data_IF_737872927847
#
_entry.id   IF_737872927847
#
_cell.length_a   1.000
_cell.length_b   1.000
_cell.length_c   1.000
_cell.angle_alpha   90.00
_cell.angle_beta   90.00
_cell.angle_gamma   90.00
#
_symmetry.space_group_name_H-M   'P 1'
#
loop_
_entity.id
_entity.type
_entity.pdbx_description
1 polymer ?
#
# COMPACT_ATOMS: atom_id res chain seq x y z
N UNK A 1 0.10 34.79 8.09
CA UNK A 1 -0.36 33.29 8.49
C UNK A 1 0.99 32.29 8.25
N UNK A 2 1.87 31.75 9.19
CA UNK A 2 2.73 31.07 8.33
C UNK A 2 1.95 29.90 8.27
N UNK A 3 2.87 29.56 6.81
CA UNK A 3 2.59 28.17 6.04
C UNK A 3 2.90 27.04 7.35
N UNK A 4 1.64 26.25 6.89
CA UNK A 4 1.42 24.81 7.43
C UNK A 4 3.23 23.92 7.36
N UNK A 5 3.23 23.37 8.55
CA UNK A 5 5.05 22.74 8.20
C UNK A 5 5.11 21.80 7.46
N UNK A 6 3.90 20.99 7.53
CA UNK A 6 3.89 19.96 6.55
C UNK A 6 4.17 20.46 4.76
N UNK A 7 3.27 21.49 4.70
CA UNK A 7 3.46 22.14 3.36
C UNK A 7 5.04 22.08 2.61
N UNK A 8 5.62 23.05 3.78
CA UNK A 8 7.36 22.98 3.39
C UNK A 8 7.98 21.93 2.96
N UNK A 9 7.58 20.61 3.90
CA UNK A 9 8.25 19.49 4.08
C UNK A 9 7.48 18.67 2.31
N UNK A 10 6.92 18.50 2.32
CA UNK A 10 5.64 18.16 0.85
C UNK A 10 6.72 18.92 -0.29
N UNK A 11 7.00 19.98 -0.13
CA UNK A 11 7.42 20.55 -1.20
C UNK A 11 8.69 20.17 -1.39
N UNK A 12 9.27 20.00 -0.14
CA UNK A 12 11.09 19.51 -0.34
C UNK A 12 11.13 18.27 -1.17
N UNK A 13 10.58 17.24 -0.16
CA UNK A 13 9.54 15.92 -0.52
C UNK A 13 10.06 15.49 -2.43
N UNK A 14 9.13 16.27 -2.48
CA UNK A 14 8.88 16.82 -3.63
C UNK A 14 10.41 17.13 -4.65
N UNK A 15 10.95 17.74 -4.18
CA UNK A 15 12.02 18.26 -4.92
C UNK A 15 13.17 17.46 -4.85
N UNK A 16 13.27 16.37 -3.69
CA UNK A 16 14.29 15.64 -3.50
C UNK A 16 13.75 14.29 -4.28
N UNK A 17 12.34 13.59 -4.36
CA UNK A 17 11.68 12.57 -5.17
C UNK A 17 11.94 13.32 -6.77
N UNK A 18 11.86 14.30 -7.54
CA UNK A 18 12.31 15.01 -8.57
C UNK A 18 13.81 15.18 -9.15
N UNK A 19 14.70 15.07 -7.99
CA UNK A 19 16.19 15.52 -8.29
C UNK A 19 16.93 15.22 -9.72
N UNK A 20 16.46 13.35 -9.89
CA UNK A 20 17.29 13.12 -10.64
C UNK A 20 16.42 13.38 -12.25
N UNK A 21 14.88 13.87 -11.64
CA UNK A 21 14.84 14.68 -13.58
C UNK A 21 15.81 16.35 -13.66
N UNK A 22 16.51 16.84 -12.55
CA UNK A 22 17.29 17.95 -12.94
C UNK A 22 16.30 19.33 -13.59
N UNK A 23 16.93 20.08 -14.50
CA UNK A 23 16.61 20.74 -15.40
C UNK A 23 14.86 20.75 -15.78
N UNK A 24 13.85 19.72 -16.27
CA UNK A 24 13.49 19.09 -16.40
C UNK A 24 11.72 19.40 -16.12
N UNK A 25 12.28 19.85 -14.50
CA UNK A 25 10.78 19.53 -13.69
C UNK A 25 10.35 20.25 -13.95
N UNK A 26 10.20 21.84 -14.50
CA UNK A 26 8.90 22.34 -14.94
C UNK A 26 8.12 22.28 -16.05
N UNK A 27 8.84 20.81 -17.10
CA UNK A 27 8.10 20.05 -17.87
C UNK A 27 7.34 19.44 -17.83
N UNK A 28 8.00 18.32 -16.42
CA UNK A 28 7.52 17.03 -16.19
C UNK A 28 6.12 16.51 -15.67
N UNK A 29 5.64 17.64 -15.34
CA UNK A 29 4.26 17.37 -14.81
C UNK A 29 3.39 17.51 -16.65
N UNK A 30 3.32 18.38 -17.44
CA UNK A 30 3.32 18.16 -18.67
C UNK A 30 3.34 16.64 -19.98
N UNK A 31 4.47 16.66 -19.47
CA UNK A 31 5.09 15.56 -20.01
C UNK A 31 4.73 14.17 -19.70
N UNK A 32 4.61 13.98 -18.49
CA UNK A 32 4.22 12.88 -17.75
C UNK A 32 2.01 13.08 -17.99
N UNK A 33 1.52 13.94 -18.29
CA UNK A 33 -0.03 14.10 -18.78
C UNK A 33 -0.02 13.68 -19.81
N UNK A 34 1.02 13.90 -20.50
CA UNK A 34 0.80 13.39 -22.04
C UNK A 34 1.25 11.63 -22.35
N UNK A 35 1.95 11.49 -21.40
CA UNK A 35 2.15 10.06 -21.63
C UNK A 35 1.43 9.21 -20.63
N UNK A 36 0.20 9.89 -19.61
CA UNK A 36 -0.51 9.07 -19.24
C UNK A 36 -1.78 9.11 -19.79
N UNK A 37 -2.23 10.56 -20.26
CA UNK A 37 -3.14 10.43 -21.53
C UNK A 37 -2.62 9.40 -22.87
N UNK A 38 -1.82 9.18 -23.36
CA UNK A 38 -1.68 8.34 -24.56
C UNK A 38 -1.50 6.76 -24.07
N UNK A 39 -1.24 6.63 -22.29
CA UNK A 39 -1.58 5.56 -21.89
C UNK A 39 -3.21 4.59 -21.74
N UNK A 40 -3.59 5.77 -21.23
CA UNK A 40 -5.45 5.60 -20.71
C UNK A 40 -5.74 5.42 -22.52
N UNK A 41 -5.59 6.16 -23.34
CA UNK A 41 -6.39 6.28 -24.49
C UNK A 41 -6.14 5.12 -25.61
N UNK A 42 -4.53 5.08 -25.46
CA UNK A 42 -4.16 4.07 -26.76
C UNK A 42 -3.48 2.53 -25.76
N UNK A 43 -2.41 2.66 -25.05
CA UNK A 43 -1.86 1.63 -24.65
C UNK A 43 -2.21 0.31 -24.30
N UNK A 44 -3.02 0.98 -23.15
CA UNK A 44 -4.01 0.10 -22.47
C UNK A 44 -4.96 -0.53 -22.88
N UNK A 45 -5.92 0.21 -23.92
CA UNK A 45 -6.99 -0.80 -24.59
C UNK A 45 -6.55 -1.72 -25.64
N UNK A 46 -5.40 -1.29 -26.11
CA UNK A 46 -4.35 -2.14 -27.20
C UNK A 46 -3.75 -3.33 -26.30
N UNK A 47 -3.27 -3.49 -25.04
CA UNK A 47 -2.90 -4.39 -24.32
C UNK A 47 -4.24 -5.30 -23.87
N UNK A 48 -4.95 -4.53 -23.30
CA UNK A 48 -6.71 -5.28 -23.02
C UNK A 48 -7.10 -6.28 -24.16
N UNK A 49 -6.71 -5.61 -25.39
CA UNK A 49 -7.48 -5.99 -26.21
C UNK A 49 -7.70 -8.11 -26.28
N UNK A 50 -6.30 -8.46 -26.65
CA UNK A 50 -5.93 -9.88 -26.43
C UNK A 50 -6.63 -10.63 -25.18
N UNK A 51 -7.45 -9.78 -24.40
CA UNK A 51 -7.69 -10.03 -22.63
C UNK A 51 -8.92 -10.40 -22.90
N UNK A 52 -9.91 -10.05 -23.55
CA UNK A 52 -11.21 -9.28 -23.42
C UNK A 52 -12.20 -10.47 -23.56
N UNK A 53 -12.13 -11.46 -24.02
CA UNK A 53 -12.25 -12.71 -23.95
C UNK A 53 -12.51 -13.57 -23.22
N UNK A 54 -11.48 -14.02 -22.39
CA UNK A 54 -11.54 -14.90 -21.46
C UNK A 54 -11.84 -14.14 -20.18
N UNK A 55 -11.48 -12.88 -20.22
CA UNK A 55 -12.29 -11.72 -18.90
C UNK A 55 -13.59 -11.35 -19.17
N UNK A 56 -13.98 -11.53 -20.11
CA UNK A 56 -15.81 -11.95 -20.44
C UNK A 56 -16.40 -12.84 -19.49
N UNK A 57 -15.64 -14.01 -19.97
CA UNK A 57 -15.92 -14.96 -19.47
C UNK A 57 -15.78 -15.28 -18.27
N UNK A 58 -14.62 -14.74 -17.52
CA UNK A 58 -14.48 -14.51 -15.73
C UNK A 58 -15.60 -13.51 -15.25
N UNK A 59 -15.95 -12.98 -15.69
CA UNK A 59 -17.25 -11.60 -15.29
C UNK A 59 -18.25 -12.38 -15.14
N UNK A 60 -18.94 -13.29 -16.02
CA UNK A 60 -19.96 -14.15 -15.78
C UNK A 60 -20.06 -15.22 -14.84
N UNK A 61 -18.92 -15.79 -14.50
CA UNK A 61 -18.80 -16.75 -13.32
C UNK A 61 -19.08 -16.61 -12.13
N UNK A 62 -19.55 -18.12 -11.37
CA UNK A 62 -19.48 -17.35 -10.04
C UNK A 62 -18.38 -16.88 -9.15
N UNK A 63 -17.38 -17.31 -9.58
CA UNK A 63 -16.14 -17.24 -8.81
C UNK A 63 -16.17 -15.63 -9.08
N UNK A 64 -15.87 -15.02 -10.19
CA UNK A 64 -15.58 -13.98 -10.63
C UNK A 64 -15.35 -13.05 -9.64
N UNK A 65 -16.37 -12.69 -8.76
CA UNK A 65 -16.01 -11.77 -6.96
C UNK A 65 -15.31 -12.03 -6.47
N UNK A 66 -14.53 -13.79 -6.27
CA UNK A 66 -14.01 -13.69 -5.06
C UNK A 66 -12.26 -13.82 -6.18
N UNK A 67 -11.87 -13.95 -7.42
CA UNK A 67 -10.67 -13.63 -7.71
C UNK A 67 -10.54 -12.26 -8.18
N UNK A 68 -11.48 -11.61 -8.51
CA UNK A 68 -11.43 -10.17 -8.31
C UNK A 68 -10.73 -9.43 -7.21
N UNK A 69 -11.77 -9.18 -5.95
CA UNK A 69 -11.04 -9.79 -4.66
C UNK A 69 -9.68 -10.12 -4.02
N UNK A 70 -9.37 -10.90 -4.79
CA UNK A 70 -7.88 -11.58 -4.53
C UNK A 70 -6.71 -10.79 -5.46
N UNK A 71 -7.20 -10.74 -6.40
CA UNK A 71 -6.85 -9.90 -7.88
C UNK A 71 -6.10 -8.38 -6.68
N UNK A 72 -7.89 -7.58 -6.34
CA UNK A 72 -7.29 -5.85 -6.01
C UNK A 72 -6.37 -6.43 -4.51
N UNK A 73 -6.75 -7.35 -3.80
CA UNK A 73 -6.17 -7.21 -2.46
C UNK A 73 -4.68 -7.65 -2.60
N UNK A 74 -4.03 -8.21 -3.54
CA UNK A 74 -2.63 -8.41 -3.57
C UNK A 74 -2.17 -7.50 -4.24
N UNK A 75 -2.64 -6.96 -5.50
CA UNK A 75 -2.13 -5.21 -5.78
C UNK A 75 -2.03 -4.33 -4.88
N UNK A 76 -3.40 -4.30 -4.29
CA UNK A 76 -2.94 -3.22 -2.66
C UNK A 76 -1.93 -3.49 -2.03
N UNK A 77 -1.45 -4.79 -1.61
CA UNK A 77 -0.31 -5.27 -0.73
C UNK A 77 0.72 -5.23 -1.66
N UNK A 78 1.04 -5.18 -2.70
CA UNK A 78 2.30 -5.00 -3.54
C UNK A 78 2.10 -3.51 -3.92
N UNK A 79 1.13 -2.46 -4.00
CA UNK A 79 1.70 -1.03 -3.37
C UNK A 79 2.16 -0.54 -2.28
N UNK A 80 1.48 -0.72 -1.30
CA UNK A 80 2.07 -1.26 0.44
C UNK A 80 3.39 -1.37 0.37
N UNK A 81 3.70 -2.38 -0.28
CA UNK A 81 5.47 -2.85 -0.16
C UNK A 81 6.40 -1.88 -1.20
N UNK A 82 5.70 -0.88 -1.64
CA UNK A 82 6.64 0.21 -2.55
C UNK A 82 7.04 0.95 -1.27
N UNK A 83 6.38 1.71 -0.53
CA UNK A 83 6.75 2.68 0.33
C UNK A 83 8.12 2.04 1.27
N UNK A 84 7.67 0.98 1.82
CA UNK A 84 8.93 0.36 2.77
C UNK A 84 9.69 -0.42 2.16
N UNK A 85 9.46 -0.91 1.13
CA UNK A 85 10.80 -0.91 0.60
C UNK A 85 11.61 -0.03 -0.04
N UNK A 86 11.48 1.24 -0.24
CA UNK A 86 12.04 2.68 0.08
C UNK A 86 12.98 3.09 0.81
N UNK A 87 11.59 2.93 2.30
CA UNK A 87 12.17 2.94 3.15
C UNK A 87 13.43 2.29 4.10
N UNK A 88 13.25 1.11 3.39
CA UNK A 88 14.34 0.43 3.78
C UNK A 88 15.44 -0.29 3.00
N UNK A 89 15.61 0.48 1.37
CA UNK A 89 16.92 1.05 1.04
C UNK A 89 17.40 2.65 1.29
N UNK A 90 16.52 3.48 1.68
CA UNK A 90 17.24 4.76 2.38
C UNK A 90 18.10 4.17 3.38
N UNK A 91 19.69 4.36 3.06
CA UNK A 91 20.94 3.51 4.21
C UNK A 91 20.38 4.90 5.37
N UNK A 92 19.99 6.11 5.15
CA UNK A 92 20.10 7.27 6.03
C UNK A 92 19.29 7.63 6.59
N UNK A 93 18.58 7.41 7.72
CA UNK A 93 17.19 7.85 8.37
C UNK A 93 17.82 9.18 9.52
N UNK A 94 19.07 9.61 9.35
CA UNK A 94 20.00 10.85 9.88
C UNK A 94 19.45 11.79 9.22
N UNK A 95 18.63 11.80 7.84
CA UNK A 95 18.08 13.18 7.05
C UNK A 95 16.93 13.73 8.27
N UNK A 96 16.20 13.16 8.29
CA UNK A 96 14.83 12.89 9.49
C UNK A 96 15.11 13.45 11.05
N UNK A 97 16.40 13.04 11.48
CA UNK A 97 16.64 13.05 13.11
C UNK A 97 17.41 14.04 12.94
N UNK A 98 18.05 14.79 11.56
CA UNK A 98 18.50 15.69 11.49
C UNK A 98 17.70 17.10 11.53
N UNK A 99 16.44 16.79 10.98
CA UNK A 99 16.03 17.89 10.72
C UNK A 99 14.72 18.20 12.02
N UNK A 100 14.41 17.00 12.50
CA UNK A 100 13.59 17.02 14.19
C UNK A 100 14.60 17.56 14.89
N UNK A 101 15.64 17.85 14.76
CA UNK A 101 17.02 18.34 15.68
C UNK A 101 17.43 19.71 15.36
N UNK A 102 16.91 20.31 14.59
CA UNK A 102 17.55 21.28 13.93
C UNK A 102 15.79 22.42 13.91
N UNK A 103 14.65 21.98 14.00
CA UNK A 103 13.34 22.81 13.88
C UNK A 103 11.92 21.92 14.76
N UNK A 104 11.74 22.77 15.56
CA UNK A 104 10.61 21.76 15.95
C UNK A 104 9.49 21.77 15.25
N UNK A 105 9.70 20.97 14.51
CA UNK A 105 8.38 19.92 13.85
C UNK A 105 7.43 18.91 14.64
N UNK A 106 6.24 18.78 14.20
CA UNK A 106 5.65 17.19 14.80
C UNK A 106 5.89 16.82 14.06
N UNK A 107 5.90 15.27 14.32
CA UNK A 107 6.24 13.97 13.36
C UNK A 107 5.19 13.85 12.70
N UNK A 108 3.68 14.07 12.93
CA UNK A 108 2.52 13.74 11.71
C UNK A 108 2.68 14.66 10.84
N UNK A 109 3.13 16.31 10.85
CA UNK A 109 3.67 17.03 10.09
C UNK A 109 4.34 16.24 9.03
N UNK A 110 5.84 15.84 9.58
CA UNK A 110 7.19 15.07 8.78
C UNK A 110 5.97 13.63 7.68
N UNK A 111 5.53 13.05 8.54
CA UNK A 111 5.12 11.88 7.67
C UNK A 111 3.49 12.23 6.64
N UNK A 112 2.86 13.11 7.02
CA UNK A 112 1.83 13.63 6.26
C UNK A 112 2.58 14.43 4.58
N UNK A 113 3.83 15.02 5.04
CA UNK A 113 4.71 16.41 4.76
C UNK A 113 5.18 15.66 3.45
N UNK A 114 5.97 14.04 3.77
CA UNK A 114 6.46 13.27 3.09
C UNK A 114 5.47 12.22 2.34
N UNK A 115 4.30 11.80 2.64
CA UNK A 115 3.34 11.37 1.84
C UNK A 115 3.21 12.35 1.19
N UNK A 116 2.70 13.45 0.81
CA UNK A 116 1.95 14.62 0.25
C UNK A 116 2.85 14.78 -0.61
N UNK A 117 4.10 15.02 -0.52
CA UNK A 117 5.58 15.19 -1.58
C UNK A 117 5.73 13.95 -2.37
N UNK A 118 5.29 13.16 -2.01
CA UNK A 118 5.35 11.61 -3.19
C UNK A 118 4.03 11.39 -4.07
N UNK A 119 3.24 12.18 -3.37
CA UNK A 119 1.75 11.92 -4.04
C UNK A 119 1.45 12.08 -5.41
N UNK A 120 2.24 12.96 -6.34
CA UNK A 120 2.00 12.77 -7.54
C UNK A 120 2.89 12.39 -8.71
N UNK A 121 3.66 11.27 -7.75
CA UNK A 121 4.31 9.93 -7.92
C UNK A 121 3.16 8.82 -8.02
N UNK A 122 2.58 8.79 -6.92
CA UNK A 122 1.69 7.99 -6.74
C UNK A 122 0.38 8.10 -7.18
N UNK A 123 0.21 9.26 -7.79
CA UNK A 123 -0.97 9.47 -9.03
C UNK A 123 -0.63 8.84 -9.91
N UNK A 124 1.02 8.80 -10.22
CA UNK A 124 0.95 8.35 -11.90
C UNK A 124 0.83 6.61 -11.86
N UNK A 125 1.39 5.94 -10.76
CA UNK A 125 0.69 4.47 -10.77
C UNK A 125 -0.62 4.75 -10.62
N UNK A 126 -1.16 5.52 -10.00
CA UNK A 126 -2.91 5.04 -9.67
C UNK A 126 -3.42 5.42 -11.04
N UNK A 127 -3.17 6.30 -11.71
CA UNK A 127 -3.34 6.35 -13.15
C UNK A 127 -3.28 5.79 -13.97
N UNK A 128 -1.87 5.38 -14.12
CA UNK A 128 -1.51 3.68 -14.68
C UNK A 128 -3.00 2.67 -14.70
N UNK A 129 -2.56 2.23 -13.20
CA UNK A 129 -3.55 1.23 -12.75
C UNK A 129 -4.92 1.39 -12.91
N UNK A 130 -5.74 2.61 -13.12
CA UNK A 130 -7.30 2.94 -13.16
C UNK A 130 -7.33 3.10 -14.64
N UNK A 131 -6.25 3.35 -15.44
CA UNK A 131 -6.33 3.58 -17.11
C UNK A 131 -6.65 1.91 -17.45
N UNK A 132 -5.84 1.04 -16.91
CA UNK A 132 -6.37 -0.40 -17.48
C UNK A 132 -7.19 -1.21 -16.71
N UNK A 133 -7.51 -1.00 -15.71
CA UNK A 133 -8.45 -1.52 -15.02
C UNK A 133 -10.40 -0.84 -15.96
N UNK A 134 -10.10 0.93 -16.46
CA UNK A 134 -11.46 1.00 -17.35
C UNK A 134 -11.26 0.35 -18.95
N UNK A 135 -9.70 0.25 -19.41
CA UNK A 135 -9.73 -0.42 -20.95
C UNK A 135 -10.19 -2.04 -20.43
N UNK A 136 -10.01 -2.76 -19.31
CA UNK A 136 -10.46 -3.77 -18.87
C UNK A 136 -11.75 -3.91 -18.54
N UNK A 137 -12.82 -3.18 -18.61
CA UNK A 137 -13.97 -2.88 -18.01
C UNK A 137 -15.02 -2.53 -19.31
N UNK A 138 -14.07 -1.73 -20.21
CA UNK A 138 -14.83 -0.77 -21.44
C UNK A 138 -15.89 -2.07 -21.93
N UNK A 139 -15.17 -3.39 -22.55
CA UNK A 139 -16.10 -4.17 -23.39
C UNK A 139 -17.41 -4.47 -22.79
N UNK A 140 -17.84 -4.55 -21.31
CA UNK A 140 -18.72 -4.50 -20.57
C UNK A 140 -19.94 -3.91 -20.81
N UNK A 141 -19.62 -2.31 -21.71
CA UNK A 141 -20.55 -1.34 -21.92
C UNK A 141 -21.13 -0.45 -20.83
N UNK A 142 -20.17 -0.26 -19.87
CA UNK A 142 -20.84 0.36 -18.73
C UNK A 142 -20.90 1.80 -19.21
N UNK A 143 -21.90 2.71 -18.25
CA UNK A 143 -22.38 3.67 -17.93
C UNK A 143 -21.02 4.60 -17.87
N UNK A 144 -21.08 5.94 -18.07
CA UNK A 144 -20.36 6.49 -18.24
C UNK A 144 -20.00 7.07 -16.73
N UNK A 145 -20.95 7.13 -15.56
CA UNK A 145 -20.91 7.32 -14.10
C UNK A 145 -20.60 5.97 -13.41
N UNK A 146 -20.65 5.08 -14.47
CA UNK A 146 -20.52 3.64 -13.19
C UNK A 146 -18.74 3.63 -14.08
N UNK A 147 -18.09 4.05 -14.96
CA UNK A 147 -16.70 4.30 -15.33
C UNK A 147 -16.03 4.91 -14.53
N UNK A 148 -16.97 6.67 -13.94
CA UNK A 148 -16.18 7.38 -12.95
C UNK A 148 -16.15 6.60 -11.69
N UNK A 149 -16.91 6.14 -11.38
CA UNK A 149 -16.95 5.46 -9.88
C UNK A 149 -15.58 4.73 -9.72
N UNK A 150 -15.95 3.64 -10.57
CA UNK A 150 -14.75 2.67 -10.69
C UNK A 150 -13.15 3.25 -10.67
N UNK A 151 -13.45 4.08 -11.77
CA UNK A 151 -12.09 5.17 -11.84
C UNK A 151 -11.68 5.78 -10.14
N UNK A 152 -12.61 6.25 -9.53
CA UNK A 152 -12.65 6.88 -7.91
C UNK A 152 -12.07 5.77 -7.24
N UNK A 153 -12.36 4.98 -7.22
CA UNK A 153 -12.50 3.76 -6.37
C UNK A 153 -11.12 3.14 -6.44
N UNK A 154 -10.22 2.62 -7.78
CA UNK A 154 -8.66 2.42 -8.06
C UNK A 154 -8.47 3.31 -7.58
N UNK A 155 -8.16 4.89 -7.75
CA UNK A 155 -7.70 5.91 -7.17
C UNK A 155 -7.74 5.76 -6.15
N UNK A 156 -8.68 5.81 -4.78
CA UNK A 156 -8.58 5.47 -3.60
C UNK A 156 -8.28 4.19 -3.37
N UNK A 157 -8.16 3.05 -3.55
CA UNK A 157 -7.79 1.80 -3.30
C UNK A 157 -5.85 2.28 -2.91
N UNK A 158 -5.65 2.79 -4.51
CA UNK A 158 -3.91 3.40 -5.09
C UNK A 158 -3.60 3.63 -3.51
N UNK A 159 -4.16 5.05 -3.37
CA UNK A 159 -3.82 5.82 -2.35
C UNK A 159 -3.72 5.54 -1.31
N UNK A 160 -4.89 4.95 -0.76
CA UNK A 160 -5.10 3.95 0.58
C UNK A 160 -3.85 3.55 0.74
N UNK A 161 -3.68 2.55 -0.15
CA UNK A 161 -2.83 1.07 -0.45
C UNK A 161 -0.94 1.80 0.49
N UNK A 162 -1.16 2.92 -1.08
CA UNK A 162 0.79 3.71 -0.33
C UNK A 162 0.70 4.69 0.75
N UNK A 163 -0.56 5.02 1.24
CA UNK A 163 -0.65 5.70 2.75
C UNK A 163 -0.58 5.04 3.89
N UNK A 164 -1.02 3.66 3.99
CA UNK A 164 -0.78 2.56 4.82
C UNK A 164 0.53 1.68 4.63
N UNK A 165 0.84 1.49 3.31
CA UNK A 165 2.48 1.94 3.33
C UNK A 165 3.50 2.63 3.68
N UNK A 166 2.92 3.85 3.84
CA UNK A 166 3.87 4.84 4.29
C UNK A 166 4.43 4.51 5.76
N UNK A 167 3.18 4.69 6.08
CA UNK A 167 2.91 4.97 7.81
C UNK A 167 3.30 3.33 8.38
N UNK A 168 3.31 2.39 7.98
CA UNK A 168 3.99 1.02 8.47
C UNK A 168 5.50 1.67 8.12
N UNK A 169 6.28 2.11 7.08
CA UNK A 169 7.54 2.75 6.64
C UNK A 169 8.00 3.63 7.88
N UNK A 170 7.17 4.27 8.35
CA UNK A 170 7.47 5.45 9.40
C UNK A 170 7.67 4.72 10.58
N UNK A 171 6.86 4.03 10.70
CA UNK A 171 6.86 2.99 11.93
C UNK A 171 7.87 2.13 11.98
N UNK A 172 8.16 1.15 11.14
CA UNK A 172 9.11 0.66 11.06
C UNK A 172 10.85 1.07 11.24
N UNK A 173 10.89 2.30 10.50
CA UNK A 173 11.89 3.47 11.11
C UNK A 173 12.10 3.56 12.25
N UNK A 174 11.30 3.99 12.68
CA UNK A 174 11.36 4.53 14.47
C UNK A 174 11.39 3.87 15.43
N UNK A 175 11.03 2.51 15.34
CA UNK A 175 11.00 1.26 15.77
C UNK A 175 12.03 0.71 15.91
N UNK A 176 12.08 0.09 14.58
CA UNK A 176 13.48 -0.69 14.43
C UNK A 176 15.15 -0.01 14.11
N UNK A 177 14.97 0.93 13.24
CA UNK A 177 15.87 1.91 12.92
C UNK A 177 17.02 2.18 13.74
N UNK A 178 16.87 2.16 14.95
CA UNK A 178 18.10 2.28 16.17
C UNK A 178 18.98 1.25 16.08
N UNK A 179 18.86 0.42 15.55
CA UNK A 179 19.59 -0.30 15.84
C UNK A 179 20.22 -1.35 14.60
N UNK A 180 21.10 -1.70 13.89
CA UNK A 180 21.72 -2.77 13.17
C UNK A 180 21.02 -4.33 13.15
N UNK A 181 20.40 -4.52 14.27
CA UNK A 181 19.66 -5.55 14.10
C UNK A 181 17.91 -5.54 13.62
N UNK A 182 17.55 -4.49 14.38
CA UNK A 182 16.16 -3.94 13.61
C UNK A 182 16.36 -3.38 11.98
N UNK A 183 17.45 -2.92 11.46
CA UNK A 183 17.31 -3.09 10.02
C UNK A 183 17.12 -4.42 9.49
N UNK A 184 17.29 -5.31 10.00
CA UNK A 184 17.45 -6.77 9.52
C UNK A 184 15.52 -7.47 9.94
N UNK A 185 15.22 -7.05 11.08
CA UNK A 185 14.04 -6.80 11.36
C UNK A 185 12.90 -6.31 10.62
N UNK A 186 13.05 -5.21 10.23
CA UNK A 186 12.30 -4.39 9.06
C UNK A 186 12.07 -4.83 7.52
N UNK A 187 14.04 -5.64 7.54
CA UNK A 187 13.70 -5.83 5.99
C UNK A 187 12.34 -7.11 6.27
N UNK A 188 12.79 -8.37 7.19
CA UNK A 188 12.07 -9.59 7.80
C UNK A 188 10.62 -9.18 8.12
N UNK A 189 10.17 -7.58 8.50
CA UNK A 189 8.84 -7.42 8.18
C UNK A 189 7.96 -7.39 6.74
N UNK A 190 9.44 -6.92 6.03
CA UNK A 190 8.93 -6.47 4.34
C UNK A 190 8.39 -7.91 3.94
N UNK A 191 9.30 -9.25 4.22
CA UNK A 191 9.13 -10.31 4.48
C UNK A 191 7.78 -10.92 4.39
N UNK A 192 7.02 -10.47 5.69
CA UNK A 192 5.70 -11.17 6.58
C UNK A 192 4.63 -10.34 5.18
N UNK A 193 4.65 -9.24 4.74
CA UNK A 193 3.88 -8.81 4.07
C UNK A 193 3.12 -9.02 2.53
N UNK A 194 4.97 -9.67 1.96
CA UNK A 194 5.01 -10.72 0.86
C UNK A 194 4.66 -11.68 0.93
N UNK A 195 4.52 -13.01 1.67
CA UNK A 195 4.27 -14.17 2.20
C UNK A 195 2.71 -14.20 1.79
N UNK A 196 1.18 -13.25 2.11
CA UNK A 196 0.44 -13.78 1.70
C UNK A 196 0.29 -14.01 0.03
N UNK A 197 1.22 -12.45 -0.70
CA UNK A 197 1.36 -12.88 -2.00
C UNK A 197 1.66 -13.74 -3.07
N UNK A 198 2.67 -14.44 -1.94
CA UNK A 198 3.41 -15.31 -2.83
C UNK A 198 2.42 -16.62 -2.34
N UNK A 199 1.82 -16.78 -1.00
CA UNK A 199 1.12 -17.87 -1.10
C UNK A 199 -0.54 -17.76 -2.11
N UNK A 200 -0.54 -17.11 -2.32
CA UNK A 200 -1.97 -16.98 -3.27
C UNK A 200 -1.51 -16.76 -4.70
N UNK A 201 -0.34 -16.77 -5.18
CA UNK A 201 0.35 -16.79 -6.47
C UNK A 201 1.15 -18.86 -6.33
N UNK A 202 1.06 -19.09 -5.02
CA UNK A 202 1.46 -20.63 -5.21
C UNK A 202 -0.09 -21.29 -5.95
N UNK A 203 -0.95 -20.64 -4.74
CA UNK A 203 -2.67 -21.40 -5.11
C UNK A 203 -2.79 -21.23 -6.70
N UNK A 204 -2.29 -20.03 -6.91
CA UNK A 204 -3.27 -20.24 -8.44
C UNK A 204 -1.80 -21.06 -9.58
N UNK A 205 -0.83 -21.08 -9.49
CA UNK A 205 -0.45 -21.86 -10.20
C UNK A 205 0.02 -24.08 -9.97
N UNK A 206 -0.37 -23.85 -9.29
CA UNK A 206 -0.93 -25.14 -8.79
C UNK A 206 -2.71 -25.67 -8.99
N UNK A 207 -3.12 -24.56 -9.58
CA UNK A 207 -4.92 -24.64 -9.89
C UNK A 207 -5.45 -25.09 -8.87
N UNK A 208 -5.32 -25.11 -7.54
CA UNK A 208 -6.34 -25.46 -5.94
C UNK A 208 -7.03 -24.25 -6.06
N UNK A 209 -6.52 -23.02 -6.42
CA UNK A 209 -7.35 -22.09 -5.81
C UNK A 209 -9.08 -21.90 -6.62
N UNK A 210 -9.08 -22.64 -8.47
CA UNK A 210 -10.21 -22.55 -8.58
C UNK A 210 -11.09 -23.29 -7.81
N UNK A 211 -10.65 -24.95 -7.65
CA UNK A 211 -11.31 -25.66 -7.09
C UNK A 211 -11.62 -25.32 -5.45
N UNK A 212 -11.11 -24.52 -4.78
CA UNK A 212 -11.49 -24.04 -3.17
C UNK A 212 -12.09 -23.07 -3.60
N UNK A 213 -12.63 -22.55 -4.56
CA UNK A 213 -13.26 -21.19 -4.29
C UNK A 213 -14.70 -21.57 -4.76
N UNK A 214 -15.01 -23.20 -5.98
CA UNK A 214 -16.22 -23.63 -5.87
C UNK A 214 -16.55 -24.22 -4.92
N UNK A 215 -15.39 -24.11 -3.93
CA UNK A 215 -16.43 -24.92 -2.70
C UNK A 215 -17.15 -24.15 -1.83
N UNK A 216 -18.20 -23.86 -1.44
CA UNK A 216 -19.19 -22.80 -0.86
C UNK A 216 -18.56 -22.73 0.89
N UNK A 217 -18.32 -23.28 1.41
CA UNK A 217 -17.92 -23.51 2.37
C UNK A 217 -16.81 -22.29 2.92
N UNK A 218 -15.96 -22.59 1.80
CA UNK A 218 -14.10 -22.02 1.94
C UNK A 218 -14.72 -20.65 1.42
N UNK A 219 -15.38 -20.48 -0.26
CA UNK A 219 -15.84 -19.41 -0.80
C UNK A 219 -15.98 -18.10 0.22
N UNK A 220 -17.20 -18.53 1.33
CA UNK A 220 -17.73 -17.49 2.51
C UNK A 220 -16.53 -17.22 3.43
N UNK A 221 -15.97 -17.96 3.70
CA UNK A 221 -14.47 -17.32 4.67
C UNK A 221 -13.76 -16.51 4.14
N UNK A 222 -13.42 -16.78 2.72
CA UNK A 222 -12.12 -16.05 2.22
C UNK A 222 -13.22 -14.32 1.97
N UNK A 223 -14.06 -14.43 1.19
CA UNK A 223 -14.95 -13.15 0.76
C UNK A 223 -15.13 -12.40 2.12
N UNK A 224 -14.93 -13.39 3.32
CA UNK A 224 -15.08 -12.79 4.73
C UNK A 224 -14.04 -12.20 5.29
N UNK A 225 -13.34 -12.46 5.02
CA UNK A 225 -11.56 -12.14 5.22
C UNK A 225 -11.38 -11.04 4.49
N UNK A 226 -11.45 -11.37 3.43
CA UNK A 226 -11.31 -10.36 2.01
C UNK A 226 -12.02 -9.06 2.52
N UNK A 227 -12.94 -9.23 2.40
CA UNK A 227 -14.16 -8.02 2.60
C UNK A 227 -14.04 -7.18 3.70
N UNK A 228 -12.89 -7.66 4.62
CA UNK A 228 -12.38 -6.67 5.80
C UNK A 228 -11.58 -5.38 5.35
N UNK A 229 -10.71 -5.99 4.18
CA UNK A 229 -10.28 -4.53 3.16
C UNK A 229 -10.89 -4.04 2.59
N UNK A 230 -10.13 -2.39 2.44
CA UNK A 230 -10.67 -1.97 1.59
C UNK A 230 -10.36 -2.01 0.19
N UNK A 231 -9.56 -2.82 -0.29
CA UNK A 231 -9.11 -3.24 -1.39
C UNK A 231 -10.59 -4.26 -2.43
N UNK A 232 -10.88 -5.08 -1.21
CA UNK A 232 -12.02 -5.70 -1.88
C UNK A 232 -13.67 -4.97 -2.22
N UNK A 233 -13.64 -3.94 -1.10
CA UNK A 233 -14.92 -3.61 -1.73
C UNK A 233 -14.52 -2.48 -3.08
N UNK A 234 -13.74 -2.25 -3.21
CA UNK A 234 -13.92 -1.45 -4.84
C UNK A 234 -13.76 -3.05 -5.51
N UNK A 235 -13.25 -4.25 -5.18
CA UNK A 235 -13.52 -5.29 -6.38
C UNK A 235 -14.97 -5.52 -6.37
N UNK A 236 -16.04 -5.82 -5.35
CA UNK A 236 -16.66 -5.69 -5.23
C UNK A 236 -18.11 -4.79 -6.27
N UNK A 237 -17.49 -3.58 -6.11
CA UNK A 237 -18.43 -2.32 -7.02
C UNK A 237 -17.80 -2.81 -8.60
N UNK A 238 -17.03 -3.19 -8.66
CA UNK A 238 -16.56 -3.20 -10.21
C UNK A 238 -17.52 -4.55 -10.74
N UNK A 239 -17.38 -5.74 -9.86
CA UNK A 239 -18.25 -7.11 -10.00
C UNK A 239 -19.38 -6.26 -10.44
N UNK A 240 -20.07 -5.79 -9.25
CA UNK A 240 -21.41 -5.28 -8.87
C UNK A 240 -22.06 -4.52 -10.49
N UNK A 241 -20.70 -4.00 -11.31
CA UNK A 241 -21.23 -3.07 -12.57
C UNK A 241 -20.94 -3.82 -13.10
N UNK A 242 -20.09 -4.79 -13.18
CA UNK A 242 -19.96 -5.95 -14.34
C UNK A 242 -21.15 -6.87 -14.68
N UNK A 243 -22.02 -6.92 -13.62
CA UNK A 243 -23.37 -7.71 -13.42
C UNK A 243 -24.28 -7.31 -13.92
N UNK A 244 -24.25 -5.39 -13.81
CA UNK A 244 -25.36 -4.93 -14.29
C UNK A 244 -25.00 -3.57 -14.96
N UNK A 245 -24.51 -3.73 -15.75
CA UNK A 245 -24.16 -3.14 -17.02
C UNK A 245 -25.04 -1.69 -17.66
N UNK A 246 -24.95 -0.54 -17.23
CA UNK A 246 -25.74 0.63 -17.62
C UNK A 246 -26.61 0.78 -16.37
N UNK A 247 -26.37 -0.34 -15.56
CA UNK A 247 -28.13 0.13 -14.29
C UNK A 247 -27.12 0.49 -12.96
N UNK A 248 -26.82 1.93 -12.87
CA UNK A 248 -26.50 1.59 -11.41
C UNK A 248 -27.43 1.96 -10.14
N UNK A 249 -28.77 2.04 -10.62
CA UNK A 249 -29.72 1.98 -9.75
C UNK A 249 -30.04 0.54 -8.51
N UNK A 250 -29.59 -0.16 -10.04
CA UNK A 250 -30.08 -1.81 -9.36
C UNK A 250 -28.71 -2.32 -7.68
N UNK A 251 -27.62 -1.28 -8.14
CA UNK A 251 -26.11 -1.67 -6.93
C UNK A 251 -26.18 0.00 -6.32
N UNK A 252 -27.03 0.78 -6.59
CA UNK A 252 -26.73 2.31 -5.95
C UNK A 252 -26.26 2.28 -4.31
N UNK A 253 -27.11 1.36 -4.08
CA UNK A 253 -26.86 1.30 -2.20
C UNK A 253 -25.80 1.04 -2.14
N UNK A 254 -24.91 -0.39 -2.68
CA UNK A 254 -23.80 -1.17 -2.28
C UNK A 254 -22.82 0.02 -2.94
N UNK A 255 -22.69 0.68 -3.67
CA UNK A 255 -21.74 1.69 -4.33
C UNK A 255 -21.78 2.86 -2.92
N UNK A 256 -22.84 3.38 -2.67
CA UNK A 256 -22.57 4.50 -1.98
C UNK A 256 -22.12 3.69 -0.44
N UNK A 257 -22.31 2.35 0.16
CA UNK A 257 -21.79 2.12 1.08
C UNK A 257 -20.44 1.95 0.92
N UNK A 258 -19.86 1.35 -0.02
CA UNK A 258 -18.67 0.71 -0.39
C UNK A 258 -17.87 2.27 -0.67
N UNK A 259 -18.18 3.23 -1.66
CA UNK A 259 -17.21 4.31 -1.32
C UNK A 259 -17.40 5.35 -0.45
N UNK A 260 -18.21 5.12 0.15
CA UNK A 260 -18.55 6.10 1.78
C UNK A 260 -17.59 5.39 2.45
N UNK A 261 -17.42 4.06 2.61
CA UNK A 261 -16.53 3.01 3.29
C UNK A 261 -15.18 3.24 3.31
N UNK A 262 -14.92 3.68 2.02
CA UNK A 262 -13.52 3.79 1.32
C UNK A 262 -12.95 5.17 2.10
N UNK A 263 -13.79 6.43 1.95
CA UNK A 263 -13.21 7.67 2.30
C UNK A 263 -13.53 7.83 3.88
N UNK A 264 -13.97 7.19 4.53
CA UNK A 264 -14.53 6.95 5.96
C UNK A 264 -13.31 6.26 6.26
N UNK A 265 -12.64 5.07 5.66
CA UNK A 265 -11.43 4.46 5.97
C UNK A 265 -9.98 4.95 5.36
N UNK A 266 -10.14 6.21 4.51
CA UNK A 266 -9.15 6.98 4.33
C UNK A 266 -8.65 7.92 5.17
N UNK A 267 -9.87 8.67 5.52
CA UNK A 267 -9.91 9.45 6.72
C UNK A 267 -9.00 9.03 8.28
N UNK A 268 -9.88 8.11 8.10
CA UNK A 268 -9.31 7.03 9.45
C UNK A 268 -7.99 7.28 10.02
N UNK A 269 -7.31 6.56 8.39
CA UNK A 269 -6.40 6.11 8.42
C UNK A 269 -5.21 7.03 8.16
N UNK A 270 -5.59 8.51 8.15
CA UNK A 270 -4.87 9.92 7.61
C UNK A 270 -4.81 10.15 9.19
N UNK A 271 -6.08 9.82 10.58
CA UNK A 271 -5.78 10.71 11.82
C UNK A 271 -5.40 9.69 12.61
N UNK A 272 -5.27 8.03 12.39
CA UNK A 272 -4.56 7.21 12.98
C UNK A 272 -2.95 7.30 12.44
N UNK A 273 -2.69 7.62 11.30
CA UNK A 273 -1.60 7.81 11.01
C UNK A 273 -0.74 9.02 11.79
N UNK A 274 -1.14 10.27 11.59
CA UNK A 274 -1.04 11.19 12.08
C UNK A 274 -0.89 10.90 13.56
N UNK A 275 -1.40 10.46 14.47
CA UNK A 275 -1.77 10.27 15.87
C UNK A 275 -0.46 9.10 16.63
N UNK A 276 -0.10 8.42 15.70
CA UNK A 276 0.71 7.40 16.13
C UNK A 276 2.72 7.82 15.73
N UNK A 277 2.58 8.76 15.08
CA UNK A 277 4.07 9.02 14.68
C UNK A 277 4.41 10.26 15.73
N UNK A 278 3.12 11.12 16.30
CA UNK A 278 3.55 12.11 17.67
C UNK A 278 3.82 10.85 18.29
N UNK A 279 3.62 9.53 19.31
CA UNK A 279 3.77 8.28 19.81
C UNK A 279 5.65 8.23 19.84
N UNK A 280 5.18 7.73 18.45
CA UNK A 280 6.52 7.02 17.98
C UNK A 280 7.69 7.80 18.21
N UNK A 281 7.49 8.93 18.15
CA UNK A 281 8.59 10.09 17.72
C UNK A 281 8.86 10.90 19.24
N UNK A 282 7.93 10.88 20.34
CA UNK A 282 8.06 11.42 21.19
C UNK A 282 8.76 11.14 22.28
N UNK A 283 9.48 9.17 21.88
CA UNK A 283 10.23 9.30 22.85
C UNK A 283 11.82 9.91 22.55
N UNK A 284 11.99 10.54 23.97
CA UNK A 284 13.45 12.01 24.29
C UNK A 284 14.28 11.40 23.44
N UNK A 285 15.39 12.72 23.41
CA UNK A 285 16.37 12.34 22.55
C UNK A 285 17.67 11.87 23.40
N UNK A 286 16.89 10.19 22.88
CA UNK A 286 18.03 9.30 23.59
C UNK A 286 19.52 9.33 23.77
N UNK A 287 19.48 9.66 25.35
CA UNK A 287 21.49 9.95 25.78
C UNK A 287 22.01 8.13 24.95
N UNK A 288 22.28 9.49 24.10
CA UNK A 288 23.88 8.47 23.17
C UNK A 288 24.53 7.98 24.22
N UNK A 289 24.58 6.43 25.01
CA UNK A 289 25.56 5.98 25.82
C UNK A 289 25.20 4.58 26.38
N UNK A 290 23.66 4.37 26.71
CA UNK A 290 23.56 3.54 27.59
C UNK A 290 22.33 2.59 27.02
N UNK A 291 22.75 1.13 26.25
CA UNK A 291 22.28 0.03 25.77
C UNK A 291 21.51 -0.44 27.22
N UNK A 292 20.42 -0.26 27.78
CA UNK A 292 19.78 -0.91 28.53
C UNK A 292 18.82 -1.39 27.85
N UNK A 293 18.93 -2.80 27.48
CA UNK A 293 18.03 -3.70 26.82
C UNK A 293 16.11 -3.91 27.30
N UNK A 294 15.77 -2.89 27.18
CA UNK A 294 14.19 -2.56 27.39
C UNK A 294 13.45 -3.88 26.83
N UNK A 295 12.37 -4.07 27.96
CA UNK A 295 11.16 -5.11 27.16
C UNK A 295 10.94 -5.36 25.87
N UNK A 296 10.49 -6.27 25.26
CA UNK A 296 10.37 -6.65 23.81
C UNK A 296 8.74 -6.07 23.74
N UNK A 297 8.78 -5.11 22.72
CA UNK A 297 7.31 -4.57 22.55
C UNK A 297 6.46 -5.69 21.63
N UNK A 298 5.14 -5.42 21.80
CA UNK A 298 4.30 -6.52 21.32
C UNK A 298 4.23 -6.77 19.86
N UNK A 299 4.92 -5.92 18.74
CA UNK A 299 5.25 -5.78 17.82
C UNK A 299 6.47 -6.82 17.22
N UNK A 300 7.62 -6.75 18.33
CA UNK A 300 8.57 -7.76 18.05
C UNK A 300 8.54 -9.19 19.01
N UNK A 301 7.36 -9.22 19.75
CA UNK A 301 6.92 -10.56 20.10
C UNK A 301 5.92 -11.18 18.81
N UNK A 302 5.47 -10.29 18.09
CA UNK A 302 4.31 -11.00 16.65
C UNK A 302 5.69 -11.51 16.05
N UNK A 303 6.60 -10.38 15.62
CA UNK A 303 7.82 -10.54 14.70
C UNK A 303 8.17 -12.25 15.14
N UNK A 304 8.80 -12.40 15.92
CA UNK A 304 9.62 -13.16 16.23
C UNK A 304 8.64 -14.50 16.60
N UNK A 305 7.64 -14.57 16.70
CA UNK A 305 6.70 -15.58 17.14
C UNK A 305 6.18 -16.43 15.64
N UNK A 306 6.03 -15.18 14.76
CA UNK A 306 5.83 -15.73 13.21
C UNK A 306 7.27 -15.86 12.33
N UNK A 307 7.81 -15.23 12.53
CA UNK A 307 9.63 -15.56 11.90
C UNK A 307 10.28 -17.02 12.47
N UNK A 308 9.54 -18.00 13.42
CA UNK A 308 10.23 -18.66 13.90
C UNK A 308 11.44 -18.68 15.27
N UNK A 309 10.96 -18.76 16.30
CA UNK A 309 12.15 -18.66 17.29
C UNK A 309 13.13 -19.75 16.73
N UNK A 310 14.02 -19.48 16.48
CA UNK A 310 15.28 -20.26 16.33
C UNK A 310 16.21 -19.94 15.15
N UNK A 311 17.75 -20.29 16.13
CA UNK A 311 18.88 -20.10 16.66
C UNK A 311 19.76 -19.07 16.45
N UNK A 312 19.89 -17.58 16.65
CA UNK A 312 21.12 -17.20 16.55
C UNK A 312 21.31 -17.09 17.85
N UNK A 313 20.89 -17.37 19.37
CA UNK A 313 21.17 -17.13 20.26
C UNK A 313 21.70 -17.99 20.92
N UNK A 314 22.98 -18.98 20.39
CA UNK A 314 24.10 -19.57 21.25
C UNK A 314 25.57 -19.09 20.50
N UNK A 315 26.62 -17.84 20.76
CA UNK A 315 27.69 -17.46 20.78
C UNK A 315 27.57 -17.38 22.67
N UNK A 316 27.79 -18.88 22.85
CA UNK A 316 28.04 -19.18 24.25
C UNK A 316 29.84 -18.61 24.15
N UNK A 317 30.13 -17.53 25.45
CA UNK A 317 31.45 -17.26 25.85
C UNK A 317 31.75 -18.35 26.81
N UNK A 318 32.36 -19.66 26.09
CA UNK A 318 32.94 -20.69 27.20
C UNK A 318 34.35 -20.76 26.84
N UNK A 319 34.95 -19.76 27.90
CA UNK A 319 36.34 -20.15 27.11
C UNK A 319 37.21 -19.24 28.57
N UNK A 320 36.83 -19.54 30.18
CA UNK A 320 37.57 -20.23 30.86
C UNK A 320 38.21 -21.55 31.74
N UNK A 321 39.59 -21.38 31.52
CA UNK A 321 39.94 -22.21 32.58
C UNK A 321 41.14 -23.25 32.21
N UNK A 322 42.30 -21.97 33.20
CA UNK A 322 43.66 -22.96 33.23
C UNK A 322 44.26 -23.87 32.36
N UNK A 323 45.54 -23.56 32.34
CA UNK A 323 46.89 -24.48 32.26
C UNK A 323 48.13 -23.40 32.29
#
# INVERSE_FOLDING_TARGET
MSNPKWLVIAKNEYRISTSWIGALRRYFPLMTGGVLAAWVFYLAPMLVQSLVGEFQELMVSQVAVALFEIFMFMFSIFLVLLPISSALKEEGGVAQVELMLKAPVRPGDVLVGEFMGKTPIYAIYATLAAGFFTALLTPLNLSYAQTAVIILMAFLTCLGSFWVGTVIAAVSRTTLGRTAKGKDIGKAAAFIFALPMVAVFYMMINGNIFTLLLDPGTDGLVKALLGLFPSSWAAEVIVAFARNPGDIGAVWMLTVTRVGGMLAFMAATLAIGWKITDRAYSLEPANVGVTVVGRDGVLLRAVRLLAGGGPFAVGRAAGGGRG
#
